data_IF_332987397294
#
_entry.id   IF_332987397294
#
_cell.length_a   1.000
_cell.length_b   1.000
_cell.length_c   1.000
_cell.angle_alpha   90.00
_cell.angle_beta   90.00
_cell.angle_gamma   90.00
#
_symmetry.space_group_name_H-M   'P 1'
#
loop_
_entity.id
_entity.type
_entity.pdbx_description
1 polymer ?
#
# COMPACT_ATOMS: atom_id res chain seq x y z
N UNK A 1 23.18 -5.90 55.40
CA UNK A 1 23.73 -5.57 53.86
C UNK A 1 22.58 -6.35 53.02
N UNK A 2 21.86 -6.03 51.67
CA UNK A 2 21.15 -6.51 50.99
C UNK A 2 19.59 -5.84 50.85
N UNK A 3 19.40 -4.83 50.56
CA UNK A 3 18.45 -4.45 50.00
C UNK A 3 18.55 -3.24 48.40
N UNK A 4 19.73 -3.29 48.59
CA UNK A 4 19.64 -2.43 46.78
C UNK A 4 20.08 -2.71 45.48
N UNK A 5 19.88 -4.36 45.32
CA UNK A 5 19.96 -5.38 44.15
C UNK A 5 18.73 -5.06 43.49
N UNK A 6 17.52 -4.90 44.28
CA UNK A 6 16.55 -5.52 43.17
C UNK A 6 15.69 -4.58 42.13
N UNK A 7 15.70 -3.36 42.74
CA UNK A 7 15.24 -2.02 42.01
C UNK A 7 16.01 -1.55 40.35
N UNK A 8 17.26 -1.98 40.44
CA UNK A 8 18.39 -2.07 39.31
C UNK A 8 17.87 -2.83 37.89
N UNK A 9 17.53 -3.75 38.16
CA UNK A 9 17.19 -5.15 37.42
C UNK A 9 15.78 -4.87 37.06
N UNK A 10 14.87 -4.35 37.68
CA UNK A 10 13.77 -4.63 37.21
C UNK A 10 13.08 -3.09 36.09
N UNK A 11 14.18 -2.31 36.64
CA UNK A 11 14.03 -0.97 35.19
C UNK A 11 15.28 -1.48 34.50
N UNK A 12 16.28 -1.81 34.36
CA UNK A 12 16.92 -2.72 33.10
C UNK A 12 15.81 -3.52 32.19
N UNK A 13 14.67 -4.20 32.86
CA UNK A 13 13.99 -5.25 31.68
C UNK A 13 12.85 -4.32 31.17
N UNK A 14 12.51 -3.34 32.27
CA UNK A 14 11.28 -2.22 31.75
C UNK A 14 11.54 -1.47 30.75
N UNK A 15 13.47 -0.87 30.26
CA UNK A 15 13.60 -0.39 29.20
C UNK A 15 13.90 -1.50 28.12
N UNK A 16 14.32 -2.69 28.06
CA UNK A 16 14.55 -3.42 27.18
C UNK A 16 13.35 -4.28 26.45
N UNK A 17 12.68 -4.01 27.20
CA UNK A 17 10.72 -4.20 26.71
C UNK A 17 10.36 -3.13 25.98
N UNK A 18 10.67 -1.99 26.13
CA UNK A 18 9.66 -0.67 25.65
C UNK A 18 10.73 -0.60 24.16
N UNK A 19 12.11 -0.78 24.23
CA UNK A 19 12.85 -0.82 22.91
C UNK A 19 12.64 -1.86 21.82
N UNK A 20 12.33 -3.23 22.38
CA UNK A 20 12.04 -4.27 21.25
C UNK A 20 10.04 -3.45 21.12
N UNK A 21 9.16 -2.58 21.39
CA UNK A 21 8.07 -2.72 20.88
C UNK A 21 8.22 -1.15 19.88
N UNK A 22 9.29 -0.73 20.36
CA UNK A 22 9.98 0.50 19.45
C UNK A 22 10.60 -0.19 18.19
N UNK A 23 11.29 -0.99 17.91
CA UNK A 23 12.08 -2.01 17.31
C UNK A 23 10.64 -2.53 16.53
N UNK A 24 10.08 -3.39 16.64
CA UNK A 24 8.76 -4.01 16.59
C UNK A 24 7.53 -3.12 15.43
N UNK A 25 7.70 -1.85 16.10
CA UNK A 25 6.61 -0.77 15.19
C UNK A 25 7.58 -0.14 14.05
N UNK A 26 8.92 -0.33 14.39
CA UNK A 26 9.57 0.39 13.41
C UNK A 26 9.39 -0.65 12.39
N UNK A 27 9.81 -1.98 12.51
CA UNK A 27 9.84 -3.06 11.62
C UNK A 27 8.28 -2.63 10.85
N UNK A 28 7.08 -2.74 11.42
CA UNK A 28 6.12 -2.33 10.78
C UNK A 28 5.86 -1.40 9.87
N UNK A 29 6.73 -0.28 9.94
CA UNK A 29 6.85 1.07 9.11
C UNK A 29 7.62 0.35 7.78
N UNK A 30 8.46 -0.44 7.60
CA UNK A 30 9.13 -1.19 6.38
C UNK A 30 8.36 -1.61 5.13
N UNK A 31 7.32 -0.14 4.58
CA UNK A 31 7.53 -0.13 3.37
C UNK A 31 9.51 -0.84 2.61
N UNK A 32 9.46 -1.45 2.31
CA UNK A 32 10.17 -2.10 1.95
C UNK A 32 11.20 -0.96 1.61
N UNK A 33 12.88 -1.61 2.35
CA UNK A 33 14.14 -0.55 2.34
C UNK A 33 14.42 0.19 1.10
N UNK A 34 13.98 1.30 0.81
CA UNK A 34 13.82 2.06 -0.44
C UNK A 34 14.81 2.07 -0.85
N UNK A 35 14.89 1.44 -2.37
CA UNK A 35 15.88 2.05 -3.54
C UNK A 35 15.87 2.97 -3.66
N UNK A 36 15.57 4.54 -2.80
CA UNK A 36 15.69 5.68 -2.77
C UNK A 36 16.81 6.57 -3.29
N UNK A 37 17.87 5.94 -3.20
CA UNK A 37 19.06 6.50 -4.06
C UNK A 37 19.54 6.06 -5.46
N UNK A 38 18.40 4.76 -5.30
CA UNK A 38 18.40 4.04 -7.44
C UNK A 38 17.95 4.92 -8.03
N UNK A 39 16.36 4.69 -7.38
CA UNK A 39 15.22 5.05 -8.11
C UNK A 39 15.21 6.53 -8.58
N UNK A 40 15.75 8.08 -7.68
CA UNK A 40 16.25 9.09 -7.87
C UNK A 40 17.55 8.88 -9.30
N UNK A 41 18.39 8.02 -9.19
CA UNK A 41 19.17 8.22 -10.09
C UNK A 41 18.56 8.08 -11.33
N UNK A 42 17.77 6.51 -11.71
CA UNK A 42 16.45 6.48 -12.95
C UNK A 42 15.72 7.47 -13.09
N UNK A 43 15.87 8.12 -12.51
CA UNK A 43 14.31 9.29 -12.68
C UNK A 43 15.37 10.38 -13.24
N UNK A 44 16.33 10.68 -12.54
CA UNK A 44 17.06 11.62 -13.57
C UNK A 44 18.02 11.22 -14.46
N UNK A 45 18.36 9.98 -14.61
CA UNK A 45 18.46 9.57 -16.16
C UNK A 45 17.58 10.15 -17.61
N UNK A 46 16.57 10.19 -17.14
CA UNK A 46 15.39 10.33 -18.32
C UNK A 46 16.05 11.48 -19.03
N UNK A 47 14.99 11.33 -20.09
CA UNK A 47 15.22 13.02 -20.51
C UNK A 47 14.38 13.65 -20.33
N UNK A 48 14.24 15.06 -20.42
CA UNK A 48 13.80 16.34 -19.70
C UNK A 48 11.73 15.98 -19.69
N UNK A 49 11.50 15.46 -21.16
CA UNK A 49 10.11 15.17 -21.61
C UNK A 49 9.53 13.87 -20.71
N UNK A 50 10.61 13.48 -20.90
CA UNK A 50 10.05 12.09 -20.81
C UNK A 50 10.04 11.78 -18.58
N UNK A 51 10.68 12.94 -18.13
CA UNK A 51 10.46 13.22 -16.58
C UNK A 51 9.40 13.82 -16.36
N UNK A 52 8.99 14.69 -17.18
CA UNK A 52 7.55 15.39 -17.15
C UNK A 52 6.44 14.42 -17.13
N UNK A 53 6.34 13.28 -18.19
CA UNK A 53 5.40 12.23 -18.11
C UNK A 53 5.65 11.46 -16.99
N UNK A 54 6.66 11.29 -16.52
CA UNK A 54 7.28 10.37 -15.05
C UNK A 54 6.29 11.16 -13.89
N UNK A 55 5.99 12.64 -14.25
CA UNK A 55 5.49 13.32 -12.96
C UNK A 55 3.68 13.32 -13.30
N UNK A 56 3.37 13.59 -14.16
CA UNK A 56 2.32 13.30 -14.56
C UNK A 56 1.41 11.89 -14.25
N UNK A 57 2.08 10.91 -14.67
CA UNK A 57 1.35 9.24 -14.42
C UNK A 57 2.32 8.96 -12.75
N UNK A 58 2.69 9.93 -12.38
CA UNK A 58 3.15 9.53 -10.53
C UNK A 58 1.45 10.51 -9.86
N UNK A 59 1.64 11.25 -10.01
CA UNK A 59 -0.16 11.87 -9.94
C UNK A 59 -1.15 11.05 -10.30
N UNK A 60 -1.27 10.99 -11.55
CA UNK A 60 -2.36 10.08 -11.87
C UNK A 60 -2.42 8.94 -11.30
N UNK A 61 -1.94 7.96 -11.24
CA UNK A 61 -1.62 6.39 -10.01
C UNK A 61 -1.12 7.01 -8.84
N UNK A 62 -1.13 8.07 -8.08
CA UNK A 62 -1.07 8.13 -6.99
C UNK A 62 0.24 7.12 -6.59
N UNK A 63 1.67 7.52 -6.78
CA UNK A 63 2.96 6.84 -7.21
C UNK A 63 3.83 7.82 -7.46
N UNK A 64 4.86 7.25 -6.44
CA UNK A 64 6.31 7.92 -6.69
C UNK A 64 6.78 8.09 -8.21
N UNK A 65 6.91 9.12 -8.50
CA UNK A 65 8.16 9.59 -9.55
C UNK A 65 9.22 8.60 -10.13
N UNK A 66 10.10 7.63 -8.77
CA UNK A 66 11.20 7.25 -9.49
C UNK A 66 10.29 5.79 -9.29
N UNK A 67 9.09 5.39 -8.56
CA UNK A 67 8.69 3.86 -9.38
C UNK A 67 8.13 3.64 -11.11
N UNK A 68 7.47 5.04 -11.26
CA UNK A 68 7.43 5.76 -12.93
C UNK A 68 8.57 5.13 -13.73
N UNK A 69 9.60 5.63 -13.20
CA UNK A 69 10.93 5.66 -13.93
C UNK A 69 11.09 4.48 -13.97
N UNK A 70 11.56 3.58 -12.49
CA UNK A 70 11.79 2.38 -12.52
C UNK A 70 10.63 1.38 -13.41
N UNK A 71 9.53 1.57 -13.62
CA UNK A 71 8.77 0.49 -14.50
C UNK A 71 9.10 1.32 -16.18
N UNK A 72 9.12 2.54 -16.33
CA UNK A 72 9.43 2.87 -17.75
C UNK A 72 11.16 2.68 -18.03
N UNK A 73 11.86 2.35 -17.04
CA UNK A 73 13.59 1.95 -17.86
C UNK A 73 13.37 0.22 -18.07
N UNK A 74 12.52 -0.48 -17.41
CA UNK A 74 11.86 -1.88 -17.53
C UNK A 74 11.19 -2.29 -18.62
N UNK A 75 10.24 -1.42 -19.33
CA UNK A 75 9.01 -1.40 -20.23
C UNK A 75 9.94 -0.78 -21.48
N UNK A 76 10.75 0.43 -21.27
CA UNK A 76 11.06 0.81 -22.35
C UNK A 76 9.87 1.63 -23.21
N UNK A 77 8.69 1.87 -22.61
CA UNK A 77 7.15 2.10 -23.78
C UNK A 77 6.61 2.36 -22.75
N UNK A 78 6.12 4.09 -23.10
CA UNK A 78 5.19 4.32 -21.97
C UNK A 78 4.08 3.59 -22.34
N UNK A 79 3.46 3.19 -22.76
CA UNK A 79 2.32 2.83 -22.94
C UNK A 79 2.23 0.99 -22.42
N UNK A 80 3.47 0.58 -22.64
CA UNK A 80 3.27 -0.89 -21.33
C UNK A 80 3.55 -0.70 -19.75
N UNK A 81 4.34 1.05 -20.04
CA UNK A 81 4.54 1.21 -18.30
C UNK A 81 2.82 1.89 -18.02
N UNK A 82 2.06 2.33 -18.55
CA UNK A 82 0.88 2.48 -18.42
C UNK A 82 -0.24 1.56 -18.16
N UNK A 83 0.05 0.17 -18.38
CA UNK A 83 -0.94 -1.03 -18.78
C UNK A 83 0.23 -1.67 -16.80
N UNK A 84 1.12 -1.50 -16.48
CA UNK A 84 1.73 -1.67 -15.36
C UNK A 84 1.28 -0.93 -13.93
N UNK A 85 1.05 0.59 -14.55
CA UNK A 85 0.68 1.25 -13.67
C UNK A 85 -0.43 0.98 -13.25
N UNK A 86 -1.49 0.94 -14.31
CA UNK A 86 -2.87 0.90 -14.09
C UNK A 86 -3.69 -0.73 -13.65
N UNK A 87 -2.38 -1.90 -14.10
CA UNK A 87 -2.38 -2.95 -13.05
C UNK A 87 -2.58 -2.76 -11.63
N UNK A 88 -0.84 -2.18 -11.44
CA UNK A 88 -0.90 -1.75 -9.85
C UNK A 88 -1.85 -0.88 -8.90
N UNK A 89 -2.98 -0.10 -9.73
CA UNK A 89 -3.57 0.86 -9.27
C UNK A 89 -4.56 0.34 -8.69
N UNK A 90 -4.93 -0.60 -9.87
CA UNK A 90 -6.79 -1.27 -9.79
C UNK A 90 -6.46 -2.34 -9.26
N UNK A 91 -5.17 -2.95 -9.13
CA UNK A 91 -5.64 -4.81 -8.31
C UNK A 91 -4.50 -4.39 -7.56
N UNK A 92 -4.84 -5.53 -6.37
CA UNK A 92 -3.98 -5.24 -5.21
C UNK A 92 -3.10 -7.25 -5.59
N UNK A 93 -1.86 -6.97 -5.56
CA UNK A 93 -1.07 -8.05 -6.26
C UNK A 93 -1.22 -9.66 -5.10
N UNK A 94 -1.13 -10.46 -5.72
CA UNK A 94 -1.69 -12.04 -5.41
C UNK A 94 -0.54 -12.31 -3.90
N UNK A 95 0.52 -11.98 -4.09
CA UNK A 95 0.98 -11.86 -2.44
C UNK A 95 1.13 -11.21 -1.41
N UNK A 96 0.72 -9.79 -2.28
CA UNK A 96 -0.08 -8.62 -0.99
C UNK A 96 -1.51 -9.51 -0.52
N UNK A 97 -1.94 -9.81 -1.04
CA UNK A 97 -3.22 -10.16 -0.91
C UNK A 97 -3.29 -11.47 0.59
N UNK A 98 -2.40 -12.62 0.55
CA UNK A 98 -1.96 -13.40 1.35
C UNK A 98 -1.11 -12.53 2.80
N UNK A 99 -0.49 -12.05 2.63
CA UNK A 99 -0.02 -11.64 3.26
C UNK A 99 -1.40 -10.73 4.34
N UNK A 100 -1.95 -9.89 3.60
CA UNK A 100 -3.07 -9.04 4.00
C UNK A 100 -3.91 -10.09 5.11
N UNK A 101 -4.16 -10.95 4.32
CA UNK A 101 -5.31 -12.07 4.62
C UNK A 101 -4.47 -12.64 5.79
N UNK A 102 -2.70 -13.23 6.30
CA UNK A 102 -2.94 -13.64 7.65
C UNK A 102 -2.91 -12.33 8.66
N UNK A 103 -2.59 -10.70 8.09
CA UNK A 103 -3.32 -9.99 8.62
C UNK A 103 -4.45 -9.62 9.21
N UNK A 104 -5.36 -10.82 8.81
CA UNK A 104 -6.72 -10.27 9.32
C UNK A 104 -7.76 -9.84 8.59
N UNK A 105 -7.01 -9.33 7.02
CA UNK A 105 -8.33 -8.69 6.33
C UNK A 105 -9.36 -9.82 5.47
N UNK A 106 -10.35 -9.64 4.82
CA UNK A 106 -11.33 -10.46 4.91
C UNK A 106 -10.62 -10.68 2.55
N UNK A 107 -11.05 -12.23 2.32
CA UNK A 107 -10.24 -12.19 1.09
C UNK A 107 -11.60 -11.29 0.32
N UNK A 108 -13.05 -11.23 0.88
CA UNK A 108 -14.01 -10.72 0.06
C UNK A 108 -14.00 -9.34 -0.42
N UNK A 109 -13.45 -8.84 1.27
CA UNK A 109 -13.16 -7.18 1.16
C UNK A 109 -11.98 -6.76 0.05
N UNK A 110 -10.55 -7.50 -0.19
CA UNK A 110 -9.63 -7.49 -1.56
C UNK A 110 -10.35 -7.33 -2.17
N UNK A 111 -11.11 -8.17 -3.18
CA UNK A 111 -11.72 -8.58 -4.22
C UNK A 111 -12.76 -7.35 -4.21
N UNK A 112 -13.31 -6.93 -3.51
CA UNK A 112 -14.53 -5.79 -3.21
C UNK A 112 -13.78 -4.36 -3.62
N UNK A 113 -12.25 -4.14 -2.71
CA UNK A 113 -12.05 -2.96 -3.02
C UNK A 113 -11.20 -2.91 -4.92
N UNK A 114 -10.52 -4.27 -5.42
CA UNK A 114 -10.59 -4.02 -6.39
C UNK A 114 -11.80 -3.58 -7.58
N UNK A 115 -12.57 -4.05 -7.31
CA UNK A 115 -14.17 -3.62 -8.31
C UNK A 115 -14.18 -2.59 -8.32
N UNK A 116 -14.63 -2.04 -7.02
CA UNK A 116 -14.63 -0.60 -6.27
C UNK A 116 -13.44 0.64 -7.00
N UNK A 117 -12.70 -0.13 -7.35
CA UNK A 117 -11.52 0.63 -7.59
C UNK A 117 -11.59 0.93 -8.96
N UNK A 118 -12.08 -0.04 -9.95
CA UNK A 118 -11.96 0.56 -11.18
C UNK A 118 -13.39 0.76 -11.81
N UNK A 119 -14.70 1.05 -10.27
CA UNK A 119 -15.54 1.54 -10.76
C UNK A 119 -15.52 3.18 -10.50
N UNK A 120 -14.89 3.68 -9.20
CA UNK A 120 -14.55 4.55 -8.14
C UNK A 120 -13.18 5.43 -8.73
N UNK A 121 -12.34 4.68 -9.46
CA UNK A 121 -11.15 5.48 -9.91
C UNK A 121 -10.31 5.80 -9.16
N UNK A 122 -10.41 5.45 -7.56
CA UNK A 122 -9.86 5.29 -6.64
C UNK A 122 -8.68 4.01 -6.41
N UNK A 123 -7.96 4.35 -5.78
CA UNK A 123 -6.49 2.93 -5.82
C UNK A 123 -7.13 2.06 -5.17
N UNK A 124 -7.10 0.24 -5.67
CA UNK A 124 -7.73 -0.62 -4.74
C UNK A 124 -6.87 -1.08 -3.11
N UNK A 125 -5.34 -0.28 -2.89
CA UNK A 125 -5.17 -0.43 -2.01
C UNK A 125 -5.30 0.57 -0.77
N UNK A 126 -5.52 1.59 -1.25
CA UNK A 126 -6.09 2.48 -0.36
C UNK A 126 -7.46 2.83 0.10
N UNK A 127 -8.37 1.74 -0.55
CA UNK A 127 -9.86 1.44 -0.71
C UNK A 127 -9.58 0.45 0.77
N UNK A 128 -8.96 -0.68 0.56
CA UNK A 128 -8.85 -1.36 1.48
C UNK A 128 -8.37 -1.51 2.43
N UNK A 129 -7.12 -0.37 2.87
CA UNK A 129 -6.74 -0.02 4.26
C UNK A 129 -8.04 1.09 4.70
N UNK A 130 -8.53 1.40 4.23
CA UNK A 130 -9.59 2.16 4.80
C UNK A 130 -11.05 1.58 5.28
N UNK A 131 -10.75 0.57 4.45
CA UNK A 131 -11.90 -0.78 4.88
C UNK A 131 -11.58 -1.17 6.20
N UNK A 132 -10.48 -1.66 6.13
CA UNK A 132 -9.48 -2.33 7.38
C UNK A 132 -9.66 -4.10 7.09
N UNK A 133 -8.99 -4.19 8.56
CA UNK A 133 -9.21 -5.59 8.71
C UNK A 133 -10.55 -5.94 9.28
N UNK A 134 -11.19 -7.26 9.30
CA UNK A 134 -12.26 -8.17 9.95
C UNK A 134 -12.54 -7.44 11.14
N UNK A 135 -11.55 -7.11 11.94
CA UNK A 135 -11.49 -6.57 13.40
C UNK A 135 -12.16 -5.29 13.84
N UNK A 136 -12.47 -4.50 12.11
CA UNK A 136 -12.42 -3.64 13.00
C UNK A 136 -14.19 -2.97 12.41
N UNK A 137 -14.66 -3.85 12.14
CA UNK A 137 -15.94 -3.68 12.02
C UNK A 137 -16.78 -2.90 11.28
N UNK A 138 -15.90 -2.28 10.00
CA UNK A 138 -16.15 -1.05 9.31
C UNK A 138 -16.79 -1.55 8.05
N UNK A 139 -17.66 -0.68 7.52
CA UNK A 139 -18.93 -1.21 6.69
C UNK A 139 -18.10 -0.24 5.69
N UNK A 140 -18.43 -0.96 3.92
CA UNK A 140 -17.74 -0.19 2.72
C UNK A 140 -18.87 0.90 2.42
N UNK A 141 -20.06 1.15 3.16
CA UNK A 141 -20.55 2.37 3.23
C UNK A 141 -19.93 3.67 3.98
N UNK A 142 -18.80 3.06 4.98
CA UNK A 142 -18.26 4.24 5.54
C UNK A 142 -17.35 4.43 5.00
N UNK A 143 -16.52 4.21 3.58
CA UNK A 143 -15.44 3.95 3.11
C UNK A 143 -15.54 4.69 1.37
N UNK A 144 -16.66 4.30 1.12
CA UNK A 144 -17.39 4.19 -0.53
C UNK A 144 -18.73 5.71 0.14
N UNK A 145 -19.06 6.28 -1.03
CA UNK A 145 -20.40 6.83 -1.38
C UNK A 145 -21.35 5.49 -1.69
N UNK A 146 -23.07 5.56 -1.16
CA UNK A 146 -23.74 4.32 -1.03
C UNK A 146 -24.03 4.61 -2.74
N UNK A 147 -23.71 5.51 -3.52
CA UNK A 147 -24.50 5.08 -4.80
C UNK A 147 -23.16 4.73 -5.94
N UNK A 148 -21.84 4.82 -5.58
CA UNK A 148 -20.98 3.93 -6.07
C UNK A 148 -21.14 2.40 -5.92
N UNK A 149 -21.59 2.02 -4.43
CA UNK A 149 -21.52 0.50 -3.75
C UNK A 149 -22.74 0.00 -4.20
N UNK A 150 -24.11 0.63 -4.86
CA UNK A 150 -25.04 0.41 -5.62
C UNK A 150 -24.37 -0.05 -7.45
N UNK A 151 -23.42 0.86 -7.91
CA UNK A 151 -23.32 0.69 -9.48
C UNK A 151 -22.48 -0.84 -8.96
N UNK A 152 -21.88 -1.05 -7.95
CA UNK A 152 -20.78 -2.44 -7.60
C UNK A 152 -21.91 -3.44 -8.17
N UNK A 153 -22.68 -3.42 -7.48
CA UNK A 153 -23.78 -4.92 -6.80
C UNK A 153 -24.40 -4.93 -8.37
N UNK A 154 -24.94 -3.61 -9.09
CA UNK A 154 -25.43 -4.26 -10.59
C UNK A 154 -24.51 -4.69 -11.81
N UNK A 155 -23.60 -4.13 -11.52
CA UNK A 155 -22.12 -4.60 -12.26
C UNK A 155 -22.45 -6.20 -12.26
N UNK A 156 -22.48 -7.09 -11.63
CA UNK A 156 -22.65 -8.34 -11.36
C UNK A 156 -23.65 -9.18 -11.77
N UNK A 157 -24.16 -8.82 -12.57
CA UNK A 157 -25.79 -9.24 -13.57
C UNK A 157 -25.14 -9.24 -14.80
N UNK A 158 -25.00 -9.59 -15.73
CA UNK A 158 -25.34 -10.03 -16.82
C UNK A 158 -26.17 -11.33 -17.42
N UNK A 159 -27.18 -11.54 -17.72
CA UNK A 159 -27.84 -12.79 -17.97
C UNK A 159 -26.98 -13.56 -19.10
#
# INVERSE_FOLDING_TARGET
MKQKQYGKKIIFVAAAVILCVFAGLFLLQRKEPSTKGQGDKIYRSLSKDDRQVADVYATLYETDKEEVARIQKKTNDWEKTNKQLEKEFFTIDENIKYQMQKEGYRLEDLEKAEKLSVQTGKKAMELIRAKGKASDNRKWSDVVKKEELQAAETAEVPK
#
